data_IF_070529525949
#
_entry.id   IF_070529525949
#
_cell.length_a   1.000
_cell.length_b   1.000
_cell.length_c   1.000
_cell.angle_alpha   90.00
_cell.angle_beta   90.00
_cell.angle_gamma   90.00
#
_symmetry.space_group_name_H-M   'P 1'
#
loop_
_entity.id
_entity.type
_entity.pdbx_description
1 polymer ?
#
# COMPACT_ATOMS: atom_id res chain seq x y z
N UNK A 1 -24.34 24.21 -2.24
CA UNK A 1 -24.40 24.73 -1.31
C UNK A 1 -25.38 24.38 -0.39
N UNK A 2 -25.04 23.96 1.10
CA UNK A 2 -25.43 23.05 1.98
C UNK A 2 -26.86 23.85 2.72
N UNK A 3 -27.88 22.99 2.19
CA UNK A 3 -29.19 23.21 2.44
C UNK A 3 -30.02 23.02 3.44
N UNK A 4 -31.33 22.76 4.03
CA UNK A 4 -31.69 22.60 5.55
C UNK A 4 -31.94 20.61 5.64
N UNK A 5 -32.20 20.64 4.62
CA UNK A 5 -31.92 19.29 4.36
C UNK A 5 -30.58 18.65 4.83
N UNK A 6 -29.44 18.87 4.08
CA UNK A 6 -27.94 18.69 4.70
C UNK A 6 -27.74 18.67 5.83
N UNK A 7 -27.91 19.92 6.54
CA UNK A 7 -27.95 19.77 7.60
C UNK A 7 -28.57 18.93 8.80
N UNK A 8 -29.78 19.01 8.64
CA UNK A 8 -30.73 17.73 9.37
C UNK A 8 -30.18 16.49 9.39
N UNK A 9 -29.72 15.58 7.91
CA UNK A 9 -28.83 14.30 7.71
C UNK A 9 -27.63 14.46 8.38
N UNK A 10 -26.61 15.54 8.37
CA UNK A 10 -25.63 15.94 9.30
C UNK A 10 -25.70 15.59 10.72
N UNK A 11 -26.96 16.54 11.32
CA UNK A 11 -26.70 16.07 12.61
C UNK A 11 -27.29 14.94 13.08
N UNK A 12 -28.13 13.84 12.47
CA UNK A 12 -28.67 12.88 12.38
C UNK A 12 -27.08 12.03 12.27
N UNK A 13 -26.73 11.76 11.53
CA UNK A 13 -25.44 11.48 11.39
C UNK A 13 -24.23 10.83 12.97
N UNK A 14 -24.37 12.40 13.19
CA UNK A 14 -23.62 12.55 14.37
C UNK A 14 -24.39 12.47 15.70
N UNK A 15 -25.54 12.02 15.69
CA UNK A 15 -26.30 11.65 16.77
C UNK A 15 -26.25 10.32 16.69
N UNK A 16 -26.13 9.69 15.74
CA UNK A 16 -26.50 8.27 15.27
C UNK A 16 -24.84 7.67 15.18
N UNK A 17 -23.77 8.25 15.18
CA UNK A 17 -22.09 7.88 14.72
C UNK A 17 -22.13 7.14 14.04
N UNK A 18 -22.99 7.08 12.68
CA UNK A 18 -22.46 6.13 11.56
C UNK A 18 -21.91 7.01 11.16
N UNK A 19 -20.38 5.77 11.05
CA UNK A 19 -19.30 6.07 9.92
C UNK A 19 -19.19 6.16 8.63
N UNK A 20 -20.63 4.70 8.49
CA UNK A 20 -20.34 4.50 6.73
C UNK A 20 -21.36 6.03 6.19
N UNK A 21 -22.18 6.37 6.98
CA UNK A 21 -23.36 7.68 6.53
C UNK A 21 -22.53 8.46 6.35
N UNK A 22 -21.65 9.04 7.17
CA UNK A 22 -20.89 9.81 7.68
C UNK A 22 -19.41 10.19 5.99
N UNK A 23 -18.80 9.07 5.90
CA UNK A 23 -18.39 8.77 4.54
C UNK A 23 -18.56 9.28 3.23
N UNK A 24 -20.34 9.01 3.22
CA UNK A 24 -21.12 8.83 2.18
C UNK A 24 -21.45 10.36 1.95
N UNK A 25 -21.91 11.15 3.06
CA UNK A 25 -22.20 12.70 3.87
C UNK A 25 -21.34 13.33 2.93
N UNK A 26 -19.86 13.30 3.56
CA UNK A 26 -18.73 13.89 3.32
C UNK A 26 -18.19 13.31 1.44
N UNK A 27 -18.29 12.33 1.04
CA UNK A 27 -18.11 12.18 0.08
C UNK A 27 -19.10 13.35 -0.96
N UNK A 28 -20.26 13.09 -1.32
CA UNK A 28 -21.31 13.85 -1.74
C UNK A 28 -21.28 15.38 -1.48
N UNK A 29 -20.70 15.94 -0.25
CA UNK A 29 -20.87 17.42 0.24
C UNK A 29 -20.36 17.98 -1.15
N UNK A 30 -20.54 19.50 -1.35
CA UNK A 30 -20.21 20.48 -2.21
C UNK A 30 -18.89 21.31 -1.74
N UNK A 31 -18.28 20.96 -2.24
CA UNK A 31 -16.80 21.35 -1.67
C UNK A 31 -16.37 22.88 -1.92
N UNK A 32 -18.21 23.52 -2.81
CA UNK A 32 -17.67 25.33 -2.90
C UNK A 32 -18.54 25.42 -1.82
N UNK A 33 -19.08 24.75 -0.67
CA UNK A 33 -19.94 25.19 0.23
C UNK A 33 -18.96 26.22 1.02
N UNK A 34 -19.36 27.43 2.06
CA UNK A 34 -18.87 27.65 3.29
C UNK A 34 -19.24 26.40 4.30
N UNK A 35 -18.18 26.40 5.08
CA UNK A 35 -17.96 25.34 6.27
C UNK A 35 -17.36 23.79 5.67
N UNK A 36 -17.36 23.68 4.43
CA UNK A 36 -16.61 22.18 4.06
C UNK A 36 -15.58 21.78 4.84
N UNK A 37 -14.13 22.26 4.92
CA UNK A 37 -13.59 21.79 5.69
C UNK A 37 -13.76 21.54 7.13
N UNK A 38 -14.41 22.93 7.15
CA UNK A 38 -15.04 22.39 8.88
C UNK A 38 -15.84 21.00 9.68
N UNK A 39 -16.81 20.78 8.66
CA UNK A 39 -17.71 19.76 8.31
C UNK A 39 -16.90 18.65 8.10
N UNK A 40 -16.23 18.00 7.10
CA UNK A 40 -15.15 16.92 7.11
C UNK A 40 -14.23 17.32 8.30
N UNK A 41 -13.61 17.97 8.80
CA UNK A 41 -12.88 17.70 10.30
C UNK A 41 -13.59 17.23 11.50
N UNK A 42 -14.92 17.83 11.27
CA UNK A 42 -15.78 16.78 12.60
C UNK A 42 -16.44 15.70 11.82
N UNK A 43 -16.57 14.91 10.81
CA UNK A 43 -16.94 13.74 10.69
C UNK A 43 -15.93 12.51 10.59
N UNK A 44 -14.74 13.53 10.23
CA UNK A 44 -13.13 12.76 10.59
C UNK A 44 -12.97 12.09 11.83
N UNK A 45 -13.07 13.47 12.44
CA UNK A 45 -13.04 12.97 14.41
C UNK A 45 -14.19 12.09 15.16
N UNK A 46 -15.08 12.68 14.52
CA UNK A 46 -16.14 11.07 14.43
C UNK A 46 -16.13 9.80 14.16
N UNK A 47 -15.30 9.33 13.24
CA UNK A 47 -15.28 8.48 12.76
C UNK A 47 -13.93 7.58 13.15
N UNK A 48 -12.85 8.31 13.49
CA UNK A 48 -11.15 8.04 14.75
C UNK A 48 -12.01 7.73 16.18
N UNK A 49 -13.02 7.84 16.40
CA UNK A 49 -13.25 7.99 17.87
C UNK A 49 -14.39 6.42 18.15
N UNK A 50 -14.79 6.56 16.94
CA UNK A 50 -15.52 4.99 16.82
C UNK A 50 -14.74 4.28 15.89
N UNK A 51 -13.71 4.18 16.01
CA UNK A 51 -12.45 3.17 15.87
C UNK A 51 -12.81 1.85 14.53
N UNK A 52 -13.85 2.83 14.09
CA UNK A 52 -13.81 1.79 12.35
C UNK A 52 -12.93 2.28 10.96
N UNK A 53 -12.15 1.15 11.17
CA UNK A 53 -10.99 1.02 10.49
C UNK A 53 -11.17 1.23 8.68
N UNK A 54 -12.04 0.65 8.70
CA UNK A 54 -12.76 0.36 7.00
C UNK A 54 -13.19 2.20 6.36
N UNK A 55 -14.06 2.51 7.35
CA UNK A 55 -14.54 4.12 7.55
C UNK A 55 -12.87 4.97 7.27
N UNK A 56 -12.16 4.88 7.91
CA UNK A 56 -11.12 6.09 8.19
C UNK A 56 -10.51 5.48 7.08
N UNK A 57 -10.34 4.34 5.80
CA UNK A 57 -9.54 4.16 4.67
C UNK A 57 -10.38 4.79 3.77
N UNK A 58 -11.56 4.55 3.86
CA UNK A 58 -12.48 4.77 2.94
C UNK A 58 -12.41 6.69 2.79
N UNK A 59 -13.12 7.38 4.17
CA UNK A 59 -12.81 8.71 4.08
C UNK A 59 -11.42 9.25 3.43
N UNK A 60 -10.28 8.52 4.16
CA UNK A 60 -9.15 9.03 3.57
C UNK A 60 -8.89 8.85 2.04
N UNK A 61 -9.26 7.84 1.65
CA UNK A 61 -9.13 7.54 0.11
C UNK A 61 -10.01 8.45 -0.50
N UNK A 62 -11.75 8.67 -0.22
CA UNK A 62 -12.62 9.17 -1.28
C UNK A 62 -13.01 10.46 -0.75
N UNK A 63 -12.66 11.08 0.62
CA UNK A 63 -13.04 12.34 0.80
C UNK A 63 -11.98 13.52 0.38
N UNK A 64 -12.41 14.18 -0.32
CA UNK A 64 -11.43 15.79 -0.42
C UNK A 64 -11.49 16.22 0.73
N UNK A 65 -9.89 16.83 1.30
CA UNK A 65 -9.70 18.23 2.32
C UNK A 65 -9.69 16.81 3.70
N UNK A 66 -9.35 15.48 3.19
CA UNK A 66 -9.45 14.74 4.40
C UNK A 66 -7.90 15.02 4.81
N UNK A 67 -7.69 14.91 6.07
CA UNK A 67 -6.45 15.23 7.05
C UNK A 67 -5.50 13.81 7.37
N UNK A 68 -5.24 13.55 6.44
CA UNK A 68 -3.98 12.42 6.53
C UNK A 68 -3.15 12.35 7.72
N UNK A 69 -2.50 13.21 8.30
CA UNK A 69 -1.35 13.28 9.18
C UNK A 69 -2.60 13.07 10.25
N UNK A 70 -3.67 13.26 10.83
CA UNK A 70 -4.21 12.73 11.71
C UNK A 70 -4.69 11.31 11.67
N UNK A 71 -5.25 10.64 10.44
CA UNK A 71 -5.44 9.24 10.22
C UNK A 71 -4.36 8.51 10.58
N UNK A 72 -2.84 9.32 9.88
CA UNK A 72 -1.82 8.41 9.86
C UNK A 72 -1.45 8.69 11.84
N UNK A 73 -1.37 9.41 12.30
CA UNK A 73 -1.36 9.30 13.48
C UNK A 73 -2.34 8.07 14.60
N UNK A 74 -3.46 8.28 13.70
CA UNK A 74 -4.32 7.31 14.41
C UNK A 74 -4.07 6.05 13.89
N UNK A 75 -3.76 5.52 13.13
CA UNK A 75 -3.55 4.19 12.56
C UNK A 75 -2.18 3.71 13.14
N UNK A 76 -0.97 4.70 13.39
CA UNK A 76 -0.02 4.09 14.23
C UNK A 76 0.16 3.82 15.03
N UNK A 77 -0.58 4.07 15.97
CA UNK A 77 -1.02 4.24 17.19
C UNK A 77 -1.31 2.74 18.18
N UNK A 78 -2.42 1.89 17.38
CA UNK A 78 -3.07 1.03 17.22
C UNK A 78 -2.33 -0.55 17.49
N UNK A 79 -0.98 -0.51 16.98
CA UNK A 79 -0.19 -1.67 16.84
C UNK A 79 -0.58 -3.05 15.93
N UNK A 80 -1.90 -2.63 14.93
CA UNK A 80 -2.69 -3.07 14.01
C UNK A 80 -2.11 -3.11 13.19
N UNK A 81 -1.24 -4.42 12.14
CA UNK A 81 -0.46 -4.34 11.40
C UNK A 81 -0.86 -4.47 10.08
N UNK A 82 -1.88 -5.35 10.00
CA UNK A 82 -2.75 -5.49 9.02
C UNK A 82 -3.30 -3.97 8.35
N UNK A 83 -4.25 -3.42 9.78
CA UNK A 83 -4.51 -1.41 9.34
C UNK A 83 -3.40 -0.99 8.83
N UNK A 84 -2.15 -0.91 8.93
CA UNK A 84 -1.01 -0.19 8.77
C UNK A 84 -1.24 -0.79 7.28
N UNK A 85 -0.95 -1.56 7.10
CA UNK A 85 -0.30 -2.03 5.82
C UNK A 85 -1.92 -2.23 4.54
N UNK A 86 -3.23 -1.95 4.97
CA UNK A 86 -4.18 -1.65 4.12
C UNK A 86 -4.32 -0.19 4.31
N UNK A 87 -4.35 0.52 5.03
CA UNK A 87 -3.86 2.04 5.19
C UNK A 87 -2.78 2.45 3.93
N UNK A 88 -1.75 1.97 3.99
CA UNK A 88 -0.60 1.87 3.23
C UNK A 88 -0.64 1.92 1.67
N UNK A 89 -1.85 0.91 1.42
CA UNK A 89 -2.08 0.28 0.06
C UNK A 89 -3.08 1.00 -0.08
N UNK A 90 -3.95 1.13 0.52
CA UNK A 90 -5.28 2.17 -0.40
C UNK A 90 -5.28 3.57 -0.53
N UNK A 91 -4.54 4.23 0.87
CA UNK A 91 -4.68 5.88 1.15
C UNK A 91 -3.78 6.47 -0.18
N UNK A 92 -3.79 7.07 -1.08
CA UNK A 92 -2.54 7.59 -1.81
C UNK A 92 -2.31 8.99 -0.80
N UNK A 93 -0.87 9.33 -0.95
CA UNK A 93 -0.67 10.48 -0.40
C UNK A 93 -0.10 10.33 1.36
N UNK A 94 -0.75 8.85 1.46
CA UNK A 94 0.31 8.52 2.90
C UNK A 94 1.82 8.45 2.93
N UNK A 95 1.73 8.99 4.30
CA UNK A 95 3.26 8.84 4.59
C UNK A 95 4.54 7.22 4.74
N UNK A 96 4.08 7.17 3.98
CA UNK A 96 5.00 5.49 3.80
C UNK A 96 5.88 5.36 4.97
N UNK A 97 7.04 5.97 4.92
CA UNK A 97 8.39 6.19 5.62
C UNK A 97 7.55 5.81 7.03
N UNK A 98 6.50 6.78 7.87
CA UNK A 98 5.82 6.51 8.83
C UNK A 98 5.44 5.67 9.14
N UNK A 99 4.76 5.05 8.34
CA UNK A 99 3.41 3.93 8.40
C UNK A 99 4.65 2.43 8.36
N UNK A 100 5.96 2.35 7.96
CA UNK A 100 6.72 1.33 7.86
C UNK A 100 7.01 1.15 9.14
N UNK A 101 7.55 2.70 9.75
CA UNK A 101 8.20 2.28 10.96
C UNK A 101 7.12 1.99 12.24
N UNK A 102 6.30 2.56 11.75
CA UNK A 102 4.60 1.89 12.81
C UNK A 102 5.08 0.16 12.48
N UNK A 103 4.83 -0.50 11.24
CA UNK A 103 4.65 -1.59 10.63
C UNK A 103 5.92 -2.35 11.47
N UNK A 104 7.15 -1.88 10.92
CA UNK A 104 8.55 -2.66 11.74
C UNK A 104 8.02 -2.66 13.41
N UNK A 105 7.70 -1.46 13.81
CA UNK A 105 7.19 -1.72 15.25
C UNK A 105 6.37 -2.94 15.41
N UNK A 106 5.68 -3.43 15.05
CA UNK A 106 4.57 -4.43 15.58
C UNK A 106 5.43 -5.43 15.72
N UNK A 107 6.77 -6.10 15.18
CA UNK A 107 6.99 -6.82 14.68
C UNK A 107 6.18 -8.21 13.86
N UNK A 108 5.38 -7.72 13.23
CA UNK A 108 4.75 -8.56 12.10
C UNK A 108 5.25 -9.03 11.15
N UNK A 109 5.94 -10.10 11.15
CA UNK A 109 6.95 -10.19 9.83
C UNK A 109 6.32 -10.91 8.78
N UNK A 110 5.15 -11.56 8.52
CA UNK A 110 4.46 -11.31 7.50
C UNK A 110 4.00 -10.57 6.65
N UNK A 111 3.25 -9.13 7.82
CA UNK A 111 2.64 -8.40 7.25
C UNK A 111 4.08 -6.75 6.52
N UNK A 112 4.86 -6.98 7.38
CA UNK A 112 6.28 -6.73 6.98
C UNK A 112 6.50 -7.21 5.67
N UNK A 113 6.83 -8.24 5.45
CA UNK A 113 7.08 -9.15 4.06
C UNK A 113 5.91 -8.36 3.21
N UNK A 114 4.60 -8.34 3.68
CA UNK A 114 3.85 -7.42 2.58
C UNK A 114 3.34 -6.27 2.46
N UNK A 115 4.32 -5.53 3.14
CA UNK A 115 3.95 -4.16 2.96
C UNK A 115 5.54 -4.43 2.24
N UNK A 116 6.60 -4.78 2.37
CA UNK A 116 7.76 -4.66 1.29
C UNK A 116 7.67 -4.90 -0.29
N UNK A 117 6.56 -6.12 -0.79
CA UNK A 117 6.15 -6.39 -1.90
C UNK A 117 4.95 -5.60 -2.45
N UNK A 118 4.43 -4.79 -1.73
CA UNK A 118 3.24 -4.08 -2.38
C UNK A 118 3.20 -2.41 -2.26
N UNK A 119 3.84 -1.99 -1.05
CA UNK A 119 3.96 -0.89 -1.06
C UNK A 119 5.17 -0.01 -1.74
N UNK A 120 5.08 1.14 -2.86
CA UNK A 120 5.47 1.35 -3.74
C UNK A 120 6.47 2.77 -2.62
N UNK A 121 8.03 3.31 -2.37
CA UNK A 121 8.43 3.90 -2.14
C UNK A 121 8.49 3.42 -0.46
N UNK A 122 8.56 1.93 -0.21
CA UNK A 122 8.73 1.07 0.75
C UNK A 122 10.82 1.27 0.93
N UNK A 123 11.28 1.28 1.68
CA UNK A 123 12.60 1.26 2.19
C UNK A 123 12.95 -0.14 2.59
N UNK A 124 13.06 -0.92 1.46
CA UNK A 124 13.11 -2.56 1.17
C UNK A 124 14.90 -2.51 2.23
N UNK A 125 15.71 -2.09 1.95
CA UNK A 125 16.96 -2.51 3.04
C UNK A 125 16.30 -2.80 3.97
N UNK A 126 15.76 -1.64 4.74
CA UNK A 126 15.61 -1.84 6.52
C UNK A 126 14.20 -2.59 6.39
N UNK A 127 13.07 -3.02 6.19
CA UNK A 127 12.36 -3.85 6.10
C UNK A 127 13.19 -5.55 5.88
N UNK A 128 14.05 -5.34 5.36
CA UNK A 128 14.90 -7.24 4.18
C UNK A 128 15.65 -7.34 6.01
N UNK A 129 16.59 -6.08 6.68
CA UNK A 129 17.17 -6.66 8.02
C UNK A 129 15.88 -7.25 9.01
N UNK A 130 14.63 -6.89 9.04
CA UNK A 130 13.87 -7.23 9.80
C UNK A 130 13.09 -8.85 9.23
N UNK A 131 13.62 -8.90 8.20
CA UNK A 131 13.13 -10.20 7.84
C UNK A 131 14.49 -11.40 8.06
N UNK A 132 15.74 -10.95 7.69
CA UNK A 132 16.67 -12.17 7.71
C UNK A 132 16.96 -11.84 9.41
N UNK A 133 16.73 -10.92 10.23
CA UNK A 133 16.75 -11.34 11.67
C UNK A 133 15.51 -12.06 12.39
N UNK A 134 14.32 -12.34 11.27
CA UNK A 134 13.87 -13.40 12.20
C UNK A 134 14.40 -14.50 12.05
N UNK A 135 14.87 -14.84 11.03
CA UNK A 135 15.39 -16.31 10.93
C UNK A 135 14.54 -17.47 9.90
N UNK A 136 13.82 -17.06 9.85
CA UNK A 136 12.68 -17.59 9.15
C UNK A 136 13.23 -17.52 7.84
N UNK A 137 13.79 -19.18 7.30
CA UNK A 137 14.38 -19.33 5.98
C UNK A 137 13.02 -19.17 4.72
N UNK A 138 12.19 -20.02 5.25
CA UNK A 138 11.15 -20.04 4.05
C UNK A 138 10.72 -18.53 3.76
N UNK A 139 10.66 -17.50 4.90
CA UNK A 139 10.10 -16.02 4.86
C UNK A 139 11.40 -15.08 3.78
N UNK A 140 12.33 -15.57 4.19
CA UNK A 140 13.74 -15.14 3.57
C UNK A 140 13.69 -15.03 2.29
N UNK A 141 13.23 -16.82 1.69
CA UNK A 141 13.40 -16.96 0.26
C UNK A 141 12.07 -16.37 -0.13
N UNK A 142 11.24 -16.30 0.32
CA UNK A 142 9.81 -15.70 -0.21
C UNK A 142 10.11 -14.06 -0.65
N UNK A 143 10.79 -13.26 0.67
CA UNK A 143 11.19 -12.06 0.67
C UNK A 143 12.39 -11.62 -0.69
N UNK A 144 12.78 -13.00 -1.31
CA UNK A 144 14.12 -12.95 -2.40
C UNK A 144 13.53 -13.01 -3.85
N UNK A 145 12.70 -13.75 -3.71
CA UNK A 145 11.72 -14.09 -4.68
C UNK A 145 10.97 -12.85 -5.02
N UNK A 146 10.47 -12.33 -4.25
CA UNK A 146 9.10 -11.43 -4.87
C UNK A 146 9.30 -10.00 -4.63
N UNK A 147 10.22 -9.51 -3.93
CA UNK A 147 10.22 -8.21 -2.91
C UNK A 147 11.15 -7.60 -4.58
N UNK A 148 10.31 -6.31 -4.82
CA UNK A 148 11.81 -5.97 -6.25
C UNK A 148 12.56 -4.99 -5.14
N UNK A 149 13.79 -5.09 -5.81
CA UNK A 149 14.69 -4.10 -5.11
C UNK A 149 15.27 -4.90 -3.29
N UNK A 150 14.89 -6.33 -3.33
CA UNK A 150 15.53 -7.05 -2.26
C UNK A 150 17.07 -7.54 -2.98
N UNK A 151 18.21 -7.49 -1.43
CA UNK A 151 19.09 -7.82 -1.45
C UNK A 151 19.12 -9.15 -1.84
N UNK A 152 19.03 -10.06 -2.95
CA UNK A 152 19.18 -11.68 -2.63
C UNK A 152 20.23 -12.06 -2.33
N UNK A 153 21.47 -11.27 -2.54
CA UNK A 153 23.13 -12.06 -2.56
C UNK A 153 23.07 -12.49 -0.62
N UNK A 154 22.64 -11.22 -0.28
CA UNK A 154 22.83 -10.72 1.54
C UNK A 154 21.74 -11.91 1.88
N UNK A 155 20.46 -12.11 1.74
CA UNK A 155 19.40 -12.65 2.10
C UNK A 155 20.10 -14.79 1.91
N UNK A 156 21.04 -14.73 0.76
CA UNK A 156 21.24 -16.31 0.32
C UNK A 156 22.43 -16.36 1.07
N UNK A 157 23.36 -15.46 1.53
CA UNK A 157 24.52 -15.62 2.55
C UNK A 157 23.80 -15.84 4.07
N UNK A 158 23.31 -15.07 4.51
CA UNK A 158 22.19 -15.43 5.51
C UNK A 158 21.57 -16.91 5.68
N UNK A 159 20.81 -17.38 4.95
CA UNK A 159 20.47 -18.68 4.75
C UNK A 159 21.44 -19.74 4.73
N UNK A 160 22.78 -19.76 4.16
CA UNK A 160 23.67 -20.16 4.60
C UNK A 160 24.43 -20.45 5.90
N UNK A 161 24.27 -19.29 6.72
CA UNK A 161 24.61 -19.38 7.80
C UNK A 161 23.62 -20.21 8.71
N UNK A 162 22.40 -20.17 8.74
CA UNK A 162 21.37 -20.91 9.26
C UNK A 162 20.67 -22.13 8.57
N UNK A 163 21.14 -22.30 7.42
CA UNK A 163 21.07 -24.13 7.30
C UNK A 163 20.86 -23.96 5.34
N UNK A 164 22.98 -24.31 5.68
CA UNK A 164 22.96 -24.46 3.69
C UNK A 164 22.40 -25.41 2.95
N UNK A 165 21.85 -26.21 3.29
CA UNK A 165 21.48 -27.51 2.76
C UNK A 165 19.91 -26.89 2.19
N UNK A 166 19.47 -25.77 2.05
CA UNK A 166 18.72 -25.00 1.86
C UNK A 166 19.04 -24.17 0.40
N UNK A 167 20.34 -23.65 0.24
CA UNK A 167 21.19 -23.14 -0.38
C UNK A 167 20.92 -24.10 -2.38
N UNK A 168 20.84 -25.00 -2.40
CA UNK A 168 20.40 -25.38 -3.93
C UNK A 168 19.22 -25.56 -4.18
N UNK A 169 18.64 -25.54 -3.28
CA UNK A 169 17.22 -24.94 -3.29
C UNK A 169 16.59 -23.91 -3.71
N UNK A 170 17.09 -23.18 -3.16
CA UNK A 170 17.10 -21.45 -3.31
C UNK A 170 17.30 -20.92 -3.99
N UNK A 171 18.80 -21.07 -4.73
CA UNK A 171 19.83 -20.88 -5.95
C UNK A 171 18.37 -21.16 -7.66
N UNK A 172 17.90 -22.32 -7.23
CA UNK A 172 17.19 -22.93 -8.18
C UNK A 172 15.85 -22.34 -8.36
N UNK A 173 15.57 -21.67 -6.99
CA UNK A 173 14.14 -21.02 -7.28
C UNK A 173 14.58 -19.08 -7.57
N UNK A 174 15.22 -19.32 -7.72
CA UNK A 174 16.08 -17.52 -7.98
C UNK A 174 16.68 -17.62 -9.23
N UNK A 175 16.59 -18.47 -9.95
CA UNK A 175 17.40 -19.11 -11.46
C UNK A 175 16.05 -19.32 -12.04
N UNK A 176 15.11 -20.10 -11.69
CA UNK A 176 13.88 -19.73 -12.53
C UNK A 176 12.88 -18.94 -12.13
N UNK A 177 12.90 -18.20 -11.50
CA UNK A 177 12.03 -16.62 -11.58
C UNK A 177 12.86 -15.78 -12.31
N UNK A 178 14.00 -15.79 -12.42
CA UNK A 178 14.97 -14.64 -13.67
C UNK A 178 14.54 -15.37 -14.96
N UNK A 179 14.68 -16.71 -15.20
CA UNK A 179 14.46 -16.81 -16.65
C UNK A 179 13.14 -17.04 -17.04
N UNK A 180 11.89 -16.65 -15.90
CA UNK A 180 10.52 -16.38 -16.33
C UNK A 180 10.25 -14.97 -16.48
N UNK A 181 10.97 -14.00 -15.76
CA UNK A 181 11.07 -12.96 -16.08
C UNK A 181 11.73 -12.38 -17.37
N UNK A 182 12.50 -13.00 -17.96
CA UNK A 182 13.31 -12.44 -18.93
C UNK A 182 12.32 -13.44 -20.31
N UNK A 183 11.76 -14.45 -20.13
CA UNK A 183 10.41 -14.92 -21.22
C UNK A 183 9.82 -14.19 -21.29
N UNK A 184 9.13 -13.35 -19.89
CA UNK A 184 7.90 -12.56 -20.29
C UNK A 184 8.82 -11.34 -20.39
N UNK A 185 9.56 -10.65 -21.12
CA UNK A 185 9.93 -9.34 -21.64
C UNK A 185 9.79 -9.91 -23.35
N UNK A 186 8.86 -8.39 -24.26
CA UNK A 186 9.19 -8.65 -25.40
C UNK A 186 10.90 -8.52 -25.78
N UNK A 187 11.41 -9.64 -26.51
CA UNK A 187 12.39 -9.72 -27.21
C UNK A 187 12.72 -7.97 -27.94
N UNK A 188 14.32 -7.53 -28.12
CA UNK A 188 14.28 -6.52 -29.15
C UNK A 188 14.00 -6.87 -30.68
N UNK A 189 13.93 -7.76 -31.34
CA UNK A 189 13.67 -8.31 -32.24
C UNK A 189 11.81 -8.42 -32.83
N UNK A 190 11.50 -8.25 -31.32
CA UNK A 190 9.39 -8.47 -31.32
C UNK A 190 9.45 -6.89 -31.13
N UNK A 191 10.00 -6.21 -30.28
CA UNK A 191 9.94 -5.11 -30.75
C UNK A 191 10.02 -4.37 -31.79
N UNK A 192 10.93 -4.69 -32.80
CA UNK A 192 11.63 -4.07 -33.95
C UNK A 192 10.66 -4.53 -35.05
N UNK A 193 9.82 -5.14 -34.92
CA UNK A 193 8.83 -6.23 -35.54
C UNK A 193 7.61 -5.36 -35.65
N UNK A 194 7.17 -5.37 -34.35
CA UNK A 194 6.05 -4.21 -33.94
C UNK A 194 6.18 -2.49 -34.85
N UNK A 195 7.71 -2.04 -34.35
CA UNK A 195 7.87 -1.05 -34.85
C UNK A 195 7.98 -0.65 -36.62
N UNK A 196 8.68 -1.83 -37.02
CA UNK A 196 8.70 -2.00 -38.51
C UNK A 196 7.14 -1.79 -39.01
N UNK A 197 6.00 -2.82 -38.49
CA UNK A 197 5.25 -3.01 -38.83
C UNK A 197 4.35 -1.34 -39.05
N UNK A 198 4.89 -0.94 -38.27
CA UNK A 198 3.58 0.46 -37.71
C UNK A 198 4.04 1.55 -38.58
N UNK A 199 5.70 1.61 -39.08
CA UNK A 199 6.18 2.05 -39.81
C UNK A 199 5.81 1.88 -41.49
N UNK A 200 5.74 0.46 -41.53
CA UNK A 200 4.78 0.37 -42.92
C UNK A 200 3.97 0.76 -43.59
N UNK A 201 2.69 0.43 -42.55
CA UNK A 201 1.32 0.66 -42.37
C UNK A 201 1.31 2.60 -42.81
N UNK A 202 2.51 3.59 -42.53
CA UNK A 202 2.07 4.79 -42.30
C UNK A 202 2.81 5.34 -43.83
N UNK A 203 3.35 4.42 -44.48
CA UNK A 203 3.92 4.51 -45.94
C UNK A 203 2.94 3.98 -46.79
N UNK A 204 2.56 3.15 -46.59
CA UNK A 204 1.05 2.48 -47.44
C UNK A 204 -0.12 3.49 -47.44
N UNK A 205 -0.53 4.22 -46.38
CA UNK A 205 -1.54 5.41 -46.18
C UNK A 205 -0.76 6.78 -46.92
N UNK A 206 0.07 6.82 -47.24
CA UNK A 206 0.39 7.83 -48.56
C UNK A 206 0.49 8.01 -49.77
#
# INVERSE_FOLDING_TARGET
MMDSTDLEELKQILENKDSSEAVDFARDLDRKGVKYLDIIMILQNMIIKEKDDDSVIEFATNVHGANLKIFESYVCKHDRPEFIFRFALHVKGANIERLQKAIIETGSTYNIYSFANNIPGADIPSLQKVIVESGNIKLMSRFALNVHGADVSAIRESIMKLEPDSIPRFDADISLRKERLEKNYATESEIDSVLNYFKMKEVMET
#
